data_IF_633502715669
#
_entry.id   IF_633502715669
#
_cell.length_a   1.000
_cell.length_b   1.000
_cell.length_c   1.000
_cell.angle_alpha   90.00
_cell.angle_beta   90.00
_cell.angle_gamma   90.00
#
_symmetry.space_group_name_H-M   'P 1'
#
loop_
_entity.id
_entity.type
_entity.pdbx_description
1 polymer ?
#
# COMPACT_ATOMS: atom_id res chain seq x y z
N UNK A 1 92.60 41.39 15.08
CA UNK A 1 92.48 41.63 13.73
C UNK A 1 91.36 40.66 13.46
N UNK A 2 90.09 40.70 14.26
CA UNK A 2 89.51 39.61 13.83
C UNK A 2 87.70 40.00 14.10
N UNK A 3 87.12 40.36 12.92
CA UNK A 3 85.60 41.09 12.72
C UNK A 3 84.69 39.19 13.16
N UNK A 4 83.79 39.45 14.39
CA UNK A 4 82.91 38.29 15.39
C UNK A 4 81.73 39.16 13.94
N UNK A 5 80.69 38.56 13.25
CA UNK A 5 79.83 39.20 12.62
C UNK A 5 78.30 38.21 13.55
N UNK A 6 77.60 38.72 13.99
CA UNK A 6 76.51 38.30 15.13
C UNK A 6 74.98 38.35 14.07
N UNK A 7 74.84 37.25 13.68
CA UNK A 7 73.50 36.60 12.94
C UNK A 7 72.37 37.09 13.92
N UNK A 8 71.64 37.37 13.94
CA UNK A 8 70.88 37.66 14.86
C UNK A 8 69.69 36.54 13.90
N UNK A 9 68.48 35.28 14.62
CA UNK A 9 67.87 34.30 14.41
C UNK A 9 66.81 35.07 14.79
N UNK A 10 65.73 35.70 13.65
CA UNK A 10 64.14 35.87 14.43
C UNK A 10 63.64 35.11 14.18
N UNK A 11 62.99 33.92 15.11
CA UNK A 11 61.81 32.87 14.90
C UNK A 11 60.80 33.50 14.55
N UNK A 12 60.30 32.99 13.61
CA UNK A 12 58.92 33.18 13.34
C UNK A 12 57.71 32.38 13.57
N UNK A 13 57.03 32.79 15.15
CA UNK A 13 56.04 31.61 15.57
C UNK A 13 55.16 31.51 14.59
N UNK A 14 55.07 30.72 13.81
CA UNK A 14 53.77 30.49 12.93
C UNK A 14 52.62 30.09 13.94
N UNK A 15 51.70 30.68 14.02
CA UNK A 15 50.31 30.25 15.09
C UNK A 15 49.45 29.09 13.92
N UNK A 16 49.38 27.77 13.60
CA UNK A 16 48.33 27.61 12.57
C UNK A 16 47.38 27.44 13.48
N UNK A 17 46.24 28.02 13.39
CA UNK A 17 44.54 27.89 13.87
C UNK A 17 44.27 27.25 13.11
N UNK A 18 44.11 25.60 13.66
CA UNK A 18 42.68 24.50 13.29
C UNK A 18 42.06 24.80 13.58
N UNK A 19 41.16 25.56 12.53
CA UNK A 19 39.58 25.82 12.82
C UNK A 19 38.82 24.05 12.70
N UNK A 20 39.12 23.33 14.06
CA UNK A 20 38.23 22.10 13.74
C UNK A 20 36.56 22.56 13.44
N UNK A 21 36.00 22.32 12.75
CA UNK A 21 34.85 21.94 11.98
C UNK A 21 34.58 20.73 12.54
N UNK A 22 33.75 21.09 13.62
CA UNK A 22 32.70 20.10 14.07
C UNK A 22 31.25 19.84 13.12
N UNK A 23 31.76 18.82 12.52
CA UNK A 23 30.97 18.63 11.85
C UNK A 23 29.85 17.74 12.72
N UNK A 24 28.62 18.44 12.99
CA UNK A 24 27.28 17.91 13.69
C UNK A 24 27.22 16.29 13.04
N UNK A 25 27.49 15.17 13.06
CA UNK A 25 26.95 14.50 12.54
C UNK A 25 25.43 14.00 12.39
N UNK A 26 25.01 14.79 12.04
CA UNK A 26 23.41 14.42 11.88
C UNK A 26 23.24 13.09 12.10
N UNK A 27 22.59 12.00 12.99
CA UNK A 27 22.36 10.64 12.99
C UNK A 27 21.52 10.12 11.71
N UNK A 28 22.54 9.44 10.11
CA UNK A 28 21.89 9.19 9.31
C UNK A 28 20.73 8.02 9.70
N UNK A 29 19.42 8.46 10.29
CA UNK A 29 18.79 7.21 10.71
C UNK A 29 18.35 6.27 9.03
N UNK A 30 18.96 5.59 8.99
CA UNK A 30 19.09 4.75 8.19
C UNK A 30 17.09 4.48 7.59
N UNK A 31 16.97 4.40 6.80
CA UNK A 31 15.44 5.13 6.02
C UNK A 31 14.78 3.58 6.14
N UNK A 32 14.08 3.77 6.66
CA UNK A 32 13.01 2.11 6.45
C UNK A 32 12.19 1.89 4.68
N UNK A 33 12.46 1.05 4.58
CA UNK A 33 12.02 0.60 2.61
C UNK A 33 10.72 -0.31 3.71
N UNK A 34 9.44 -0.57 2.85
CA UNK A 34 8.85 -1.01 3.07
C UNK A 34 8.16 -1.28 1.44
N UNK A 35 8.02 -2.78 0.93
CA UNK A 35 7.43 -3.05 -0.32
C UNK A 35 5.61 -3.25 -0.11
N UNK A 36 5.06 -2.98 -1.32
CA UNK A 36 3.88 -2.71 -1.29
C UNK A 36 3.18 -3.31 -2.68
N UNK A 37 3.09 -4.58 -2.51
CA UNK A 37 2.53 -5.19 -3.74
C UNK A 37 0.75 -5.07 -4.33
N UNK A 38 0.28 -4.56 -5.08
CA UNK A 38 -0.79 -4.41 -5.46
C UNK A 38 -1.19 -5.53 -7.00
N UNK A 39 -2.81 -5.53 -7.17
CA UNK A 39 -2.41 -6.39 -8.33
C UNK A 39 -3.21 -6.01 -9.49
N UNK A 40 -3.39 -4.59 -9.07
CA UNK A 40 -4.16 -3.95 -10.11
C UNK A 40 -2.58 -2.86 -11.14
N UNK A 41 -3.55 -2.64 -12.23
CA UNK A 41 -2.61 -1.72 -13.28
C UNK A 41 -2.05 -0.63 -12.64
N UNK A 42 -1.03 -0.33 -13.04
CA UNK A 42 -0.66 0.95 -12.53
C UNK A 42 -1.23 2.31 -12.90
N UNK A 43 -2.02 2.24 -13.57
CA UNK A 43 -2.97 3.09 -14.37
C UNK A 43 -4.65 3.25 -13.58
N UNK A 44 -4.72 1.89 -12.37
CA UNK A 44 -5.56 2.10 -11.98
C UNK A 44 -5.71 3.05 -10.79
N UNK A 45 -7.18 3.43 -10.40
CA UNK A 45 -7.28 4.44 -9.07
C UNK A 45 -6.84 4.28 -7.90
N UNK A 46 -6.81 2.71 -7.49
CA UNK A 46 -6.34 2.21 -6.62
C UNK A 46 -4.71 2.09 -6.45
N UNK A 47 -4.41 1.63 -7.27
CA UNK A 47 -2.82 2.40 -7.64
C UNK A 47 -2.18 3.49 -7.79
N UNK A 48 -2.90 4.16 -8.07
CA UNK A 48 -2.53 5.90 -7.94
C UNK A 48 -3.15 6.06 -6.44
N UNK A 49 -4.09 5.73 -5.46
CA UNK A 49 -4.09 6.25 -4.41
C UNK A 49 -3.36 5.47 -3.63
N UNK A 50 -2.81 4.26 -3.92
CA UNK A 50 -1.61 3.49 -2.76
C UNK A 50 -0.12 4.57 -3.13
N UNK A 51 0.36 4.89 -4.53
CA UNK A 51 1.25 5.73 -4.84
C UNK A 51 1.03 7.15 -3.87
N UNK A 52 -0.21 7.75 -4.03
CA UNK A 52 -0.60 8.90 -3.34
C UNK A 52 0.03 8.65 -1.68
N UNK A 53 -0.60 7.43 -1.08
CA UNK A 53 -0.40 7.04 0.20
C UNK A 53 1.18 6.79 0.78
N UNK A 54 1.91 6.45 -0.04
CA UNK A 54 3.48 6.23 -0.11
C UNK A 54 3.85 7.71 0.10
N UNK A 55 3.67 8.55 -1.07
CA UNK A 55 4.03 9.79 -1.28
C UNK A 55 4.00 10.57 0.08
N UNK A 56 2.34 10.20 1.07
CA UNK A 56 2.20 11.29 2.08
C UNK A 56 2.71 10.45 3.17
N UNK A 57 3.53 9.10 3.11
CA UNK A 57 4.05 8.56 4.16
C UNK A 57 5.40 9.03 4.29
N UNK A 58 6.02 9.06 3.30
CA UNK A 58 7.59 9.97 3.08
C UNK A 58 7.48 11.03 3.54
N UNK A 59 6.63 11.97 3.02
CA UNK A 59 6.65 13.87 3.85
C UNK A 59 6.51 13.63 5.17
N UNK A 60 5.35 13.13 5.71
CA UNK A 60 5.05 13.08 6.85
C UNK A 60 5.91 12.65 8.16
N UNK A 61 7.14 11.39 7.76
CA UNK A 61 7.81 10.85 7.95
C UNK A 61 9.65 11.51 7.76
N UNK A 62 9.42 12.79 7.38
CA UNK A 62 11.06 13.37 6.76
C UNK A 62 11.61 12.32 5.78
N UNK A 63 11.03 11.64 5.50
CA UNK A 63 11.99 10.30 4.40
C UNK A 63 11.67 9.17 5.29
N UNK A 64 11.82 9.10 6.22
CA UNK A 64 12.66 8.17 7.19
C UNK A 64 11.47 6.87 6.68
N UNK A 65 10.50 6.85 6.48
CA UNK A 65 9.55 5.51 6.09
C UNK A 65 9.37 5.84 4.60
N UNK A 66 10.07 5.13 3.28
CA UNK A 66 9.75 5.35 2.02
C UNK A 66 8.69 3.71 1.83
N UNK A 67 7.97 3.74 1.13
CA UNK A 67 7.07 2.68 0.58
C UNK A 67 7.00 3.07 -0.61
N UNK A 68 7.88 1.67 -1.53
CA UNK A 68 7.21 1.32 -2.93
C UNK A 68 6.53 0.48 -3.01
N UNK A 69 5.55 1.26 -4.45
CA UNK A 69 4.29 0.16 -4.56
C UNK A 69 4.99 -0.39 -5.85
N UNK A 70 4.51 -1.75 -6.17
CA UNK A 70 4.17 -2.69 -7.05
C UNK A 70 2.87 -3.44 -7.71
N UNK A 71 2.56 -2.74 -8.83
CA UNK A 71 1.30 -2.66 -9.65
C UNK A 71 1.40 -4.05 -10.30
N UNK A 72 0.68 -4.37 -11.35
CA UNK A 72 0.27 -5.80 -11.99
C UNK A 72 0.46 -6.87 -11.71
N UNK A 73 0.43 -7.28 -10.15
CA UNK A 73 0.72 -8.20 -9.76
C UNK A 73 1.79 -8.71 -9.80
N UNK A 74 3.16 -7.67 -10.14
CA UNK A 74 4.38 -8.20 -10.23
C UNK A 74 5.30 -8.78 -9.17
N UNK A 75 4.82 -9.06 -8.11
CA UNK A 75 5.43 -9.69 -7.30
C UNK A 75 4.98 -10.50 -6.95
N UNK A 76 3.53 -10.52 -6.36
CA UNK A 76 2.53 -11.62 -6.12
C UNK A 76 1.25 -11.34 -6.74
N UNK A 77 0.10 -12.78 -7.34
CA UNK A 77 -1.11 -12.82 -7.68
C UNK A 77 -1.69 -12.32 -6.35
N UNK A 78 -3.04 -11.86 -6.67
CA UNK A 78 -4.13 -10.73 -5.79
C UNK A 78 -4.24 -11.87 -4.52
N UNK A 79 -4.29 -12.95 -4.97
CA UNK A 79 -4.86 -14.29 -3.83
C UNK A 79 -3.70 -14.52 -2.87
N UNK A 80 -2.48 -14.10 -3.48
CA UNK A 80 -1.52 -14.68 -2.80
C UNK A 80 -0.61 -12.99 -1.26
N UNK A 81 -0.97 -11.61 -1.83
CA UNK A 81 -0.84 -10.79 -1.59
C UNK A 81 -0.79 -10.96 0.38
N UNK A 82 -2.32 -11.17 0.74
CA UNK A 82 -2.50 -11.28 1.91
C UNK A 82 -1.53 -12.14 3.01
N UNK A 83 -1.51 -13.38 1.96
CA UNK A 83 -0.01 -15.04 2.93
C UNK A 83 0.76 -13.65 2.82
N UNK A 84 1.49 -13.44 1.94
CA UNK A 84 3.06 -12.32 1.88
C UNK A 84 3.21 -11.70 3.10
N UNK A 85 1.92 -10.75 3.11
CA UNK A 85 1.85 -10.06 4.48
C UNK A 85 2.17 -10.75 5.85
N UNK A 86 1.20 -11.38 5.61
CA UNK A 86 1.28 -12.25 6.91
C UNK A 86 2.32 -13.08 7.57
N UNK A 87 3.14 -13.80 6.16
CA UNK A 87 4.48 -14.10 6.93
C UNK A 87 5.52 -13.30 6.76
N UNK A 88 5.45 -12.41 6.79
CA UNK A 88 6.99 -11.34 6.43
C UNK A 88 7.26 -11.22 5.02
N UNK A 89 7.02 -11.81 3.97
CA UNK A 89 7.65 -11.67 3.03
C UNK A 89 7.68 -10.50 2.49
N UNK A 90 6.76 -9.20 2.54
CA UNK A 90 6.34 -7.87 2.77
C UNK A 90 6.06 -6.87 3.38
N UNK A 91 5.77 -5.83 3.51
CA UNK A 91 5.36 -5.16 5.21
C UNK A 91 4.12 -4.94 4.97
N UNK A 92 3.66 -4.16 3.95
CA UNK A 92 2.27 -3.99 3.97
C UNK A 92 1.67 -4.48 2.06
N UNK A 93 0.70 -4.41 1.64
CA UNK A 93 -0.17 -4.87 0.85
C UNK A 93 -1.51 -4.49 0.95
N UNK A 94 -1.97 -4.40 -0.28
CA UNK A 94 -3.17 -4.31 -0.98
C UNK A 94 -4.22 -5.45 -1.63
N UNK A 95 -5.40 -5.61 -1.02
CA UNK A 95 -5.99 -6.74 -1.52
C UNK A 95 -7.59 -6.91 -1.50
N UNK A 96 -8.15 -7.25 -2.11
CA UNK A 96 -9.67 -7.29 -2.27
C UNK A 96 -10.04 -8.46 -1.25
N UNK A 97 -10.92 -7.66 -0.52
CA UNK A 97 -11.12 -8.66 0.94
C UNK A 97 -12.54 -9.77 0.35
N UNK A 98 -13.18 -9.86 -0.47
CA UNK A 98 -13.77 -10.70 -0.73
C UNK A 98 -13.24 -12.19 -1.34
N UNK A 99 -11.98 -11.85 -2.16
CA UNK A 99 -11.04 -13.37 -2.38
C UNK A 99 -10.72 -14.05 -1.28
N UNK A 100 -10.82 -13.63 0.10
CA UNK A 100 -10.77 -14.33 1.42
C UNK A 100 -12.05 -14.64 2.20
N UNK A 101 -13.39 -14.78 1.38
CA UNK A 101 -14.31 -15.28 2.23
C UNK A 101 -14.64 -16.71 2.59
N UNK A 102 -13.62 -17.26 2.07
CA UNK A 102 -13.42 -18.67 2.27
C UNK A 102 -12.70 -18.77 3.75
N UNK A 103 -12.12 -17.58 4.16
CA UNK A 103 -11.84 -17.71 5.46
C UNK A 103 -12.39 -17.18 6.70
N UNK A 104 -13.39 -16.48 6.50
CA UNK A 104 -14.11 -15.78 7.21
C UNK A 104 -15.13 -14.95 6.19
N UNK A 105 -16.72 -15.46 6.61
CA UNK A 105 -17.48 -14.76 5.53
C UNK A 105 -17.46 -13.05 5.99
N UNK A 106 -16.90 -12.84 6.64
CA UNK A 106 -17.21 -11.29 7.06
C UNK A 106 -16.62 -10.85 5.85
N UNK A 107 -15.51 -11.52 5.15
CA UNK A 107 -15.15 -10.60 3.79
C UNK A 107 -15.74 -10.20 2.68
N UNK A 108 -16.92 -11.65 2.46
CA UNK A 108 -17.92 -11.10 1.47
C UNK A 108 -19.42 -10.29 2.02
N UNK A 109 -19.50 -9.77 2.68
CA UNK A 109 -20.04 -8.68 3.17
C UNK A 109 -20.25 -7.46 2.18
N UNK A 110 -19.57 -7.30 1.66
CA UNK A 110 -19.42 -5.97 0.48
C UNK A 110 -20.05 -6.56 -0.99
N UNK A 111 -20.20 -8.10 -1.03
CA UNK A 111 -20.19 -8.40 -2.49
C UNK A 111 -21.81 -8.94 -2.55
N UNK A 112 -22.29 -8.72 -0.95
CA UNK A 112 -23.92 -8.94 -1.15
C UNK A 112 -24.71 -8.50 -2.06
N UNK A 113 -25.57 -8.96 -2.83
CA UNK A 113 -26.56 -7.97 -3.81
C UNK A 113 -26.81 -7.27 -3.49
N UNK A 114 -26.74 -5.82 -3.46
CA UNK A 114 -27.63 -4.64 -3.84
C UNK A 114 -27.91 -4.09 -1.99
N UNK A 115 -26.61 -5.03 -0.97
CA UNK A 115 -26.74 -4.29 0.08
C UNK A 115 -26.03 -2.88 -0.09
N UNK A 116 -24.86 -2.22 -0.65
CA UNK A 116 -24.61 -1.29 -0.64
C UNK A 116 -24.09 -1.19 -2.48
N UNK A 117 -25.10 0.23 -2.96
CA UNK A 117 -25.43 0.55 -3.97
C UNK A 117 -24.82 2.08 -4.74
N UNK A 118 -24.02 2.39 -3.74
CA UNK A 118 -23.29 3.77 -4.00
C UNK A 118 -22.56 4.12 -2.95
N UNK A 119 -21.87 4.89 -2.86
CA UNK A 119 -20.50 5.44 -1.84
C UNK A 119 -21.16 5.64 -0.47
N UNK A 120 -22.09 6.29 -0.34
CA UNK A 120 -21.87 6.60 0.87
C UNK A 120 -23.34 5.54 1.57
N UNK A 121 -24.05 4.36 1.41
CA UNK A 121 -23.85 3.36 1.82
C UNK A 121 -22.78 2.53 1.48
N UNK A 122 -21.51 2.13 1.18
CA UNK A 122 -20.34 1.76 1.16
C UNK A 122 -19.99 2.10 2.41
N UNK A 123 -19.88 3.55 2.35
CA UNK A 123 -19.11 3.79 4.14
C UNK A 123 -19.66 3.71 5.03
N UNK A 124 -21.30 3.43 5.15
CA UNK A 124 -22.09 3.26 6.70
C UNK A 124 -22.04 1.74 6.43
N UNK A 125 -21.62 0.75 5.31
CA UNK A 125 -21.34 -0.57 5.48
C UNK A 125 -20.34 -0.96 6.26
N UNK A 126 -18.70 -0.08 5.65
CA UNK A 126 -17.62 -0.25 6.10
C UNK A 126 -17.34 0.21 7.49
N UNK A 127 -18.31 1.56 7.91
CA UNK A 127 -18.06 1.67 9.67
C UNK A 127 -18.66 0.60 10.31
N UNK A 128 -19.73 0.00 9.86
CA UNK A 128 -20.51 -1.18 10.49
C UNK A 128 -19.48 -2.19 10.82
N UNK A 129 -19.01 -3.05 9.76
CA UNK A 129 -18.24 -4.16 9.49
C UNK A 129 -17.23 -3.97 9.74
N UNK A 130 -15.99 -3.21 9.72
CA UNK A 130 -14.54 -2.57 10.30
C UNK A 130 -14.12 -3.20 11.46
N UNK A 131 -15.20 -3.36 12.43
CA UNK A 131 -14.69 -3.41 13.85
C UNK A 131 -14.89 -5.29 13.28
N UNK A 132 -15.51 -5.66 12.85
CA UNK A 132 -15.57 -7.52 12.54
C UNK A 132 -14.19 -7.63 12.19
N UNK A 133 -14.13 -6.90 10.44
CA UNK A 133 -13.15 -7.78 9.64
C UNK A 133 -11.60 -6.96 10.42
N UNK A 134 -11.46 -5.93 11.02
CA UNK A 134 -10.07 -6.03 12.06
C UNK A 134 -9.59 -7.11 13.06
N UNK A 135 -10.97 -7.46 13.24
CA UNK A 135 -10.86 -8.31 14.64
C UNK A 135 -9.95 -9.78 13.82
N UNK A 136 -10.70 -10.24 12.82
CA UNK A 136 -10.39 -11.40 11.70
C UNK A 136 -9.03 -10.97 11.34
N UNK A 137 -8.70 -9.84 10.75
CA UNK A 137 -7.30 -9.91 10.44
C UNK A 137 -6.13 -9.53 11.47
N UNK A 138 -6.95 -9.29 12.89
CA UNK A 138 -5.85 -9.26 13.52
C UNK A 138 -5.43 -10.60 14.15
N UNK A 139 -6.62 -11.60 14.38
CA UNK A 139 -6.50 -12.89 14.69
C UNK A 139 -5.38 -13.64 13.30
N UNK A 140 -4.69 -13.24 12.23
CA UNK A 140 -4.19 -13.47 11.76
C UNK A 140 -2.68 -12.53 11.51
N UNK A 141 -2.83 -12.03 12.68
CA UNK A 141 -1.32 -10.91 12.96
C UNK A 141 -1.23 -10.01 11.90
N UNK A 142 -2.22 -9.60 11.52
CA UNK A 142 -2.60 -8.40 10.33
C UNK A 142 -3.04 -7.11 10.92
N UNK A 143 -2.98 -5.93 10.16
CA UNK A 143 -3.49 -4.76 10.49
C UNK A 143 -3.99 -4.00 9.39
N UNK A 144 -5.50 -3.77 9.22
CA UNK A 144 -6.28 -3.56 8.57
C UNK A 144 -5.85 -1.55 8.62
N UNK A 145 -4.82 -0.92 7.73
CA UNK A 145 -4.65 0.45 7.79
C UNK A 145 -6.17 1.45 6.83
N UNK A 146 -6.54 1.26 6.11
CA UNK A 146 -7.31 1.73 5.45
C UNK A 146 -8.29 0.74 4.72
N UNK A 147 -9.35 0.97 3.95
CA UNK A 147 -10.32 0.37 2.80
C UNK A 147 -10.73 1.45 1.56
N UNK A 148 -10.25 1.16 0.18
CA UNK A 148 -10.88 2.13 -0.94
C UNK A 148 -12.08 0.83 -0.96
N UNK A 149 -13.32 1.74 -1.70
CA UNK A 149 -14.58 1.12 -2.00
C UNK A 149 -14.08 0.78 -3.63
N UNK A 150 -14.46 -0.04 -4.29
CA UNK A 150 -14.89 -0.02 -5.92
C UNK A 150 -16.20 0.98 -6.11
N UNK A 151 -16.38 0.84 -7.00
CA UNK A 151 -17.70 1.45 -7.66
C UNK A 151 -18.38 0.80 -7.32
N UNK A 152 -20.33 0.96 -7.53
CA UNK A 152 -20.88 -0.25 -8.14
C UNK A 152 -20.69 -1.05 -8.91
N UNK A 153 -20.93 -2.07 -8.90
CA UNK A 153 -20.46 -3.33 -9.96
C UNK A 153 -21.42 -2.87 -10.91
N UNK A 154 -21.36 -2.93 -12.08
CA UNK A 154 -22.65 -3.40 -13.05
C UNK A 154 -22.70 -4.39 -13.74
N UNK A 155 -23.12 -4.64 -14.87
CA UNK A 155 -22.96 -5.98 -16.10
C UNK A 155 -22.94 -5.49 -16.85
N UNK A 156 -21.61 -5.81 -18.01
CA UNK A 156 -21.53 -5.34 -19.06
C UNK A 156 -21.72 -6.24 -20.16
N UNK A 157 -22.10 -6.79 -20.98
CA UNK A 157 -22.18 -7.10 -22.30
C UNK A 157 -22.08 -6.88 -23.49
N UNK A 158 -21.87 -7.55 -24.37
CA UNK A 158 -21.62 -7.08 -25.48
C UNK A 158 -22.84 -7.50 -26.56
N UNK A 159 -24.06 -7.93 -25.98
CA UNK A 159 -25.15 -7.66 -26.55
C UNK A 159 -26.33 -7.11 -25.35
N UNK A 160 -27.63 -6.49 -26.44
CA UNK A 160 -28.24 -6.07 -25.48
C UNK A 160 -28.85 -6.72 -24.25
N UNK A 161 -29.06 -6.46 -22.84
CA UNK A 161 -29.74 -6.82 -22.11
C UNK A 161 -31.47 -6.28 -21.97
N UNK A 162 -32.47 -6.75 -22.00
CA UNK A 162 -33.67 -5.88 -21.79
C UNK A 162 -34.32 -6.88 -20.58
N UNK A 163 -33.73 -7.93 -19.54
CA UNK A 163 -34.73 -8.79 -19.50
C UNK A 163 -33.46 -9.73 -18.36
N UNK A 164 -33.77 -9.91 -17.39
CA UNK A 164 -33.02 -11.10 -16.54
C UNK A 164 -32.73 -12.94 -17.24
N UNK A 165 -34.08 -13.26 -18.45
CA UNK A 165 -33.76 -14.19 -19.11
C UNK A 165 -32.47 -14.10 -20.51
N UNK A 166 -32.03 -12.85 -20.90
CA UNK A 166 -31.45 -12.33 -21.72
C UNK A 166 -30.05 -12.67 -21.31
N UNK A 167 -29.81 -12.95 -20.03
CA UNK A 167 -28.64 -13.51 -19.17
C UNK A 167 -28.12 -15.09 -19.61
N UNK A 168 -29.65 -16.14 -19.81
CA UNK A 168 -28.96 -17.35 -19.69
C UNK A 168 -28.21 -17.67 -21.08
N UNK A 169 -27.25 -18.72 -20.62
CA UNK A 169 -26.32 -19.13 -21.76
C UNK A 169 -25.20 -18.56 -21.69
N UNK A 170 -24.79 -17.14 -21.31
CA UNK A 170 -23.97 -15.99 -21.54
C UNK A 170 -22.86 -16.78 -20.74
N UNK A 171 -21.61 -16.50 -20.90
CA UNK A 171 -20.22 -16.68 -20.32
C UNK A 171 -20.06 -15.64 -19.14
N UNK A 172 -19.98 -15.59 -18.16
CA UNK A 172 -19.77 -14.71 -16.60
C UNK A 172 -18.21 -14.66 -16.69
N UNK A 173 -17.67 -14.08 -16.04
CA UNK A 173 -16.79 -13.22 -15.14
C UNK A 173 -16.94 -13.73 -13.82
N UNK A 174 -16.78 -14.18 -13.24
CA UNK A 174 -17.04 -14.81 -11.70
C UNK A 174 -15.43 -14.45 -10.95
N UNK A 175 -15.10 -14.20 -10.48
CA UNK A 175 -14.04 -13.52 -9.22
C UNK A 175 -13.95 -13.20 -7.96
N UNK A 176 -15.90 -13.75 -7.53
CA UNK A 176 -16.04 -14.19 -5.91
C UNK A 176 -17.29 -15.20 -5.97
N UNK A 177 -17.94 -15.70 -4.63
CA UNK A 177 -18.56 -16.17 -4.79
C UNK A 177 -20.19 -15.46 -4.70
N UNK A 178 -20.40 -14.24 -5.03
CA UNK A 178 -21.17 -13.21 -4.91
C UNK A 178 -21.82 -13.25 -6.60
N UNK A 179 -20.78 -13.11 -7.35
CA UNK A 179 -20.51 -13.35 -8.96
C UNK A 179 -21.01 -14.61 -9.15
N UNK A 180 -20.15 -15.59 -8.59
CA UNK A 180 -20.49 -16.87 -8.96
C UNK A 180 -21.63 -17.45 -8.66
N UNK A 181 -22.58 -16.62 -7.16
CA UNK A 181 -24.06 -17.08 -6.68
C UNK A 181 -25.28 -16.55 -7.88
N UNK A 182 -24.46 -15.21 -8.52
CA UNK A 182 -25.40 -14.12 -9.23
C UNK A 182 -25.58 -15.25 -10.81
N UNK A 183 -24.24 -15.66 -11.19
CA UNK A 183 -24.70 -16.59 -12.79
C UNK A 183 -25.29 -17.45 -12.41
N UNK A 184 -25.41 -18.24 -11.43
CA UNK A 184 -26.07 -19.60 -10.82
C UNK A 184 -27.64 -19.27 -10.83
N UNK A 185 -28.36 -18.21 -10.18
CA UNK A 185 -29.31 -17.45 -10.51
C UNK A 185 -30.12 -17.30 -11.68
N UNK A 186 -29.28 -16.60 -12.48
CA UNK A 186 -29.62 -16.17 -14.14
C UNK A 186 -29.79 -16.84 -14.96
#
# INVERSE_FOLDING_TARGET
MSIVRSFGLTAAVVVALTASAVLKAVPAYAQLKWTLPSAYPADNFHTQNLEAFAKDVAQVTDGKLAIRVYPNASLFPASAIKSAVRVGQVQIGETLISLHENEDPIFGIDVVPFLATSYDQARKLWTASKPSIARTFAAHGLMVLFAVPWPAQGIFANQEINQIGDLKGLSWRVYNSGTKRIAQIV
#
